data_IF_798792130722
#
_entry.id   IF_798792130722
#
_cell.length_a   1.000
_cell.length_b   1.000
_cell.length_c   1.000
_cell.angle_alpha   90.00
_cell.angle_beta   90.00
_cell.angle_gamma   90.00
#
_symmetry.space_group_name_H-M   'P 1'
#
loop_
_entity.id
_entity.type
_entity.pdbx_description
1 polymer ?
#
# COMPACT_ATOMS: atom_id res chain seq x y z
N UNK A 1 -26.20 -17.10 2.42
CA UNK A 1 -26.03 -17.84 1.35
C UNK A 1 -25.22 -16.86 -0.01
N UNK A 2 -24.41 -16.46 -0.28
CA UNK A 2 -23.53 -15.52 -0.85
C UNK A 2 -23.49 -16.13 -2.33
N UNK A 3 -24.47 -15.57 -3.27
CA UNK A 3 -24.78 -16.27 -4.49
C UNK A 3 -23.44 -15.14 -5.37
N UNK A 4 -22.26 -16.20 -5.70
CA UNK A 4 -21.50 -15.34 -6.53
C UNK A 4 -22.18 -14.78 -8.33
N UNK A 5 -22.59 -14.03 -7.83
CA UNK A 5 -22.77 -13.21 -9.54
C UNK A 5 -21.76 -12.87 -10.42
N UNK A 6 -21.47 -13.95 -11.27
CA UNK A 6 -20.40 -13.95 -12.18
C UNK A 6 -20.58 -14.67 -13.40
N UNK A 7 -19.92 -14.03 -14.50
CA UNK A 7 -20.16 -14.88 -15.55
C UNK A 7 -18.96 -15.60 -16.23
N UNK A 8 -18.72 -16.80 -15.94
CA UNK A 8 -17.26 -18.08 -16.01
C UNK A 8 -17.79 -18.52 -17.25
N UNK A 9 -16.58 -17.77 -18.21
CA UNK A 9 -16.58 -18.59 -19.38
C UNK A 9 -15.43 -19.54 -19.56
N UNK A 10 -15.89 -20.56 -20.10
CA UNK A 10 -14.92 -22.34 -20.23
C UNK A 10 -15.03 -22.11 -21.92
N UNK A 11 -14.25 -23.25 -22.10
CA UNK A 11 -13.60 -23.38 -23.24
C UNK A 11 -14.96 -25.14 -23.54
N UNK A 12 -15.67 -25.13 -24.27
CA UNK A 12 -16.90 -26.46 -24.53
C UNK A 12 -16.24 -27.48 -24.69
N UNK A 13 -14.94 -27.82 -24.81
CA UNK A 13 -14.25 -29.09 -25.05
C UNK A 13 -13.82 -29.65 -23.65
N UNK A 14 -13.82 -28.89 -22.85
CA UNK A 14 -13.99 -29.40 -21.05
C UNK A 14 -14.91 -29.30 -20.35
N UNK A 15 -15.47 -30.64 -20.01
CA UNK A 15 -16.21 -30.45 -18.73
C UNK A 15 -16.33 -29.90 -17.44
N UNK A 16 -17.13 -28.92 -17.26
CA UNK A 16 -16.17 -28.28 -16.16
C UNK A 16 -16.86 -29.02 -15.12
N UNK A 17 -15.79 -28.83 -14.04
CA UNK A 17 -15.49 -29.74 -12.49
C UNK A 17 -15.78 -28.34 -11.46
N UNK A 18 -17.41 -28.84 -10.97
CA UNK A 18 -17.73 -27.76 -9.68
C UNK A 18 -17.26 -28.52 -8.20
N UNK A 19 -16.53 -27.59 -7.77
CA UNK A 19 -17.05 -28.40 -6.36
C UNK A 19 -17.67 -26.74 -5.63
N UNK A 20 -17.71 -27.37 -4.23
CA UNK A 20 -18.19 -26.90 -3.03
C UNK A 20 -17.69 -27.24 -1.91
N UNK A 21 -16.65 -26.44 -1.12
CA UNK A 21 -16.32 -26.43 -0.35
C UNK A 21 -17.04 -26.12 0.96
N UNK A 22 -17.61 -27.03 1.88
CA UNK A 22 -17.95 -26.37 3.07
C UNK A 22 -16.74 -26.37 4.14
N UNK A 23 -16.27 -25.89 4.78
CA UNK A 23 -15.08 -25.54 5.84
C UNK A 23 -16.22 -24.95 7.31
N UNK A 24 -15.49 -25.52 8.31
CA UNK A 24 -15.34 -24.67 9.49
C UNK A 24 -14.20 -24.20 10.16
N UNK A 25 -13.40 -22.92 10.51
CA UNK A 25 -12.30 -22.71 10.97
C UNK A 25 -12.83 -22.21 12.66
N UNK A 26 -12.25 -22.87 13.08
CA UNK A 26 -12.03 -22.38 15.11
C UNK A 26 -10.96 -21.94 15.16
N UNK A 27 -11.17 -20.79 15.27
CA UNK A 27 -9.88 -19.87 15.52
C UNK A 27 -9.72 -19.67 16.77
N UNK A 28 -8.71 -20.63 17.96
CA UNK A 28 -8.70 -19.86 19.15
C UNK A 28 -7.80 -19.19 19.25
N UNK A 29 -7.69 -18.28 19.62
CA UNK A 29 -7.03 -17.00 19.78
C UNK A 29 -7.06 -16.49 21.24
N UNK A 30 -5.77 -16.59 22.15
CA UNK A 30 -5.49 -16.17 23.28
C UNK A 30 -6.60 -15.09 23.69
N UNK A 31 -7.43 -15.17 24.16
CA UNK A 31 -8.62 -13.88 24.46
C UNK A 31 -7.94 -12.59 25.16
N UNK A 32 -6.71 -13.22 25.74
CA UNK A 32 -6.36 -11.38 26.81
C UNK A 32 -5.29 -10.86 26.04
N UNK A 33 -5.16 -11.02 24.28
CA UNK A 33 -4.79 -10.05 23.40
C UNK A 33 -5.62 -9.23 22.70
N UNK A 34 -7.27 -10.13 22.46
CA UNK A 34 -8.04 -9.28 21.78
C UNK A 34 -8.63 -8.48 23.28
N UNK A 35 -8.80 -8.86 24.44
CA UNK A 35 -9.01 -7.69 25.51
C UNK A 35 -8.05 -6.47 25.64
N UNK A 36 -6.91 -6.92 25.92
CA UNK A 36 -5.88 -5.95 25.49
C UNK A 36 -5.59 -4.64 24.47
N UNK A 37 -6.04 -5.41 22.97
CA UNK A 37 -6.55 -4.56 22.01
C UNK A 37 -7.59 -3.72 21.94
N UNK A 38 -8.54 -4.45 22.41
CA UNK A 38 -9.86 -3.45 22.43
C UNK A 38 -9.76 -2.26 23.76
N UNK A 39 -9.27 -2.81 24.94
CA UNK A 39 -8.59 -1.37 25.74
C UNK A 39 -8.04 -0.62 25.57
N UNK A 40 -6.76 -0.98 24.52
CA UNK A 40 -6.01 0.39 23.74
C UNK A 40 -6.80 0.98 22.94
N UNK A 41 -7.74 0.34 21.96
CA UNK A 41 -8.74 0.79 21.28
C UNK A 41 -9.36 1.91 21.84
N UNK A 42 -9.81 1.57 23.11
CA UNK A 42 -10.80 2.50 23.51
C UNK A 42 -9.94 3.74 24.29
N UNK A 43 -9.17 3.39 24.80
CA UNK A 43 -8.11 5.20 25.11
C UNK A 43 -7.41 6.07 24.27
N UNK A 44 -7.40 5.15 22.79
CA UNK A 44 -7.13 6.26 21.15
C UNK A 44 -8.55 6.82 21.42
N UNK A 45 -8.13 8.32 20.58
CA UNK A 45 -9.39 9.05 20.88
C UNK A 45 -9.22 8.65 19.07
N UNK A 46 -10.46 9.58 18.09
CA UNK A 46 -10.56 8.79 16.93
C UNK A 46 -9.59 9.12 15.92
N UNK A 47 -9.27 8.27 15.37
CA UNK A 47 -8.54 7.71 14.42
C UNK A 47 -8.14 8.79 13.16
N UNK A 48 -6.69 9.34 12.95
CA UNK A 48 -6.80 10.21 12.34
C UNK A 48 -7.33 10.14 10.64
N UNK A 49 -7.96 10.93 9.84
CA UNK A 49 -8.43 11.00 8.66
C UNK A 49 -7.63 9.58 7.73
N UNK A 50 -6.21 9.63 7.74
CA UNK A 50 -5.67 9.05 6.76
C UNK A 50 -5.53 7.85 7.31
N UNK A 51 -5.75 7.42 8.87
CA UNK A 51 -5.61 5.76 9.13
C UNK A 51 -7.49 5.47 9.26
N UNK A 52 -8.04 6.42 9.36
CA UNK A 52 -9.41 5.82 8.60
C UNK A 52 -9.53 5.24 7.53
N UNK A 53 -9.10 6.16 6.76
CA UNK A 53 -9.37 5.91 5.47
C UNK A 53 -8.61 4.38 4.57
N UNK A 54 -7.03 4.60 5.40
CA UNK A 54 -6.19 3.28 5.14
C UNK A 54 -6.54 2.08 5.53
N UNK A 55 -7.90 1.95 6.74
CA UNK A 55 -8.44 1.00 7.24
C UNK A 55 -9.83 0.65 6.51
N UNK A 56 -10.54 1.73 6.11
CA UNK A 56 -11.17 1.21 4.90
C UNK A 56 -11.02 0.60 3.41
N UNK A 57 -9.55 0.88 3.22
CA UNK A 57 -9.25 0.69 2.35
C UNK A 57 -8.89 -0.84 2.25
N UNK A 58 -7.92 -0.75 3.40
CA UNK A 58 -7.53 -2.73 3.45
C UNK A 58 -8.96 -3.12 3.86
N UNK A 59 -10.00 -2.67 4.24
CA UNK A 59 -11.02 -3.72 4.73
C UNK A 59 -11.59 -4.02 3.26
N UNK A 60 -12.05 -3.38 2.25
CA UNK A 60 -12.51 -3.04 1.24
C UNK A 60 -11.54 -4.08 0.04
N UNK A 61 -10.50 -4.28 0.60
CA UNK A 61 -9.44 -5.39 0.02
C UNK A 61 -10.11 -6.67 -0.19
N UNK A 62 -10.51 -6.95 1.21
CA UNK A 62 -11.20 -8.15 1.56
C UNK A 62 -12.08 -9.05 0.89
N UNK A 63 -13.00 -8.24 0.26
CA UNK A 63 -14.07 -8.45 -0.72
C UNK A 63 -14.21 -8.45 -2.81
N UNK A 64 -12.43 -8.20 -2.32
CA UNK A 64 -12.15 -8.35 -3.98
C UNK A 64 -12.33 -9.58 -4.26
N UNK A 65 -12.76 -10.24 -5.32
CA UNK A 65 -12.23 -11.69 -5.96
C UNK A 65 -10.91 -11.17 -7.54
N UNK A 66 -10.77 -10.22 -7.77
CA UNK A 66 -9.57 -9.76 -8.29
C UNK A 66 -8.47 -9.16 -7.68
N UNK A 67 -7.41 -9.88 -8.07
CA UNK A 67 -6.23 -9.95 -7.31
C UNK A 67 -5.50 -8.70 -7.28
N UNK A 68 -5.24 -8.29 -8.63
CA UNK A 68 -4.90 -7.02 -9.28
C UNK A 68 -6.05 -6.02 -8.24
N UNK A 69 -6.76 -5.77 -7.93
CA UNK A 69 -7.72 -5.17 -7.84
C UNK A 69 -7.71 -4.96 -6.13
N UNK A 70 -7.45 -6.25 -5.93
CA UNK A 70 -6.94 -6.50 -4.50
C UNK A 70 -5.95 -5.57 -3.92
N UNK A 71 -4.74 -5.83 -4.55
CA UNK A 71 -3.40 -5.88 -4.05
C UNK A 71 -3.16 -4.17 -4.28
N UNK A 72 -4.14 -3.29 -5.87
CA UNK A 72 -4.40 -1.51 -5.89
C UNK A 72 -5.00 -1.17 -4.64
N UNK A 73 -5.60 -1.95 -3.93
CA UNK A 73 -6.25 -1.47 -2.33
C UNK A 73 -5.56 -1.18 -1.89
N UNK A 74 -4.68 -2.64 -1.39
CA UNK A 74 -3.87 -2.43 -0.05
C UNK A 74 -2.73 -1.65 -0.38
N UNK A 75 -2.02 -1.32 -1.51
CA UNK A 75 -1.20 -0.28 -1.41
C UNK A 75 -1.95 1.31 -1.49
N UNK A 76 -3.52 1.12 -1.96
CA UNK A 76 -3.86 2.59 -1.61
C UNK A 76 -4.06 2.78 -0.35
N UNK A 77 -4.50 1.65 0.54
CA UNK A 77 -4.03 1.94 2.13
C UNK A 77 -2.84 2.05 2.64
N UNK A 78 -1.65 1.31 1.95
CA UNK A 78 -0.27 1.42 2.30
C UNK A 78 -0.28 3.39 2.02
N UNK A 79 -0.08 3.56 1.04
CA UNK A 79 -0.08 5.32 0.41
C UNK A 79 -0.61 6.11 0.96
N UNK A 80 -1.75 6.12 2.12
CA UNK A 80 -2.22 7.02 2.73
C UNK A 80 -2.30 7.19 3.63
N UNK A 81 -1.15 6.23 4.39
CA UNK A 81 -0.26 6.07 5.81
C UNK A 81 1.04 6.74 5.38
N UNK A 82 1.42 7.30 4.04
CA UNK A 82 2.77 7.97 4.04
C UNK A 82 2.69 9.81 4.45
N UNK A 83 3.70 9.55 5.28
CA UNK A 83 3.83 11.51 5.42
C UNK A 83 5.50 11.65 4.72
N UNK A 84 5.12 12.72 3.90
CA UNK A 84 6.33 12.87 2.50
C UNK A 84 7.01 14.03 4.13
N UNK A 85 8.33 13.67 3.91
CA UNK A 85 9.18 14.67 4.54
C UNK A 85 10.25 15.56 3.88
N UNK A 86 10.11 17.09 4.10
CA UNK A 86 11.11 18.03 3.35
C UNK A 86 12.38 17.35 3.12
N UNK A 87 13.14 17.57 2.14
CA UNK A 87 14.72 17.17 1.65
C UNK A 87 15.52 17.94 2.91
N UNK A 88 16.79 17.43 3.30
CA UNK A 88 17.86 18.69 3.38
C UNK A 88 17.94 19.75 3.15
N UNK A 89 18.13 20.85 3.89
CA UNK A 89 18.83 22.16 2.87
C UNK A 89 19.32 22.31 1.71
N UNK A 90 20.50 21.65 2.17
CA UNK A 90 21.29 21.50 0.74
C UNK A 90 20.47 21.43 -0.91
N UNK A 91 19.67 20.49 -0.32
CA UNK A 91 18.68 19.73 -1.77
C UNK A 91 17.69 20.45 -2.16
N UNK A 92 17.40 20.96 -0.75
CA UNK A 92 15.96 22.49 -1.04
C UNK A 92 16.77 23.69 -1.41
N UNK A 93 17.89 23.96 -1.47
CA UNK A 93 18.24 25.32 -2.03
C UNK A 93 18.95 24.99 -3.43
N UNK A 94 19.07 23.66 -3.31
CA UNK A 94 19.55 23.33 -4.95
C UNK A 94 18.60 23.49 -5.73
N UNK A 95 17.51 22.28 -5.20
CA UNK A 95 16.46 22.61 -6.25
C UNK A 95 15.62 24.09 -6.09
N UNK A 96 15.72 25.17 -5.37
CA UNK A 96 15.61 26.35 -5.39
C UNK A 96 15.91 27.09 -6.46
N UNK A 97 17.93 26.74 -6.87
CA UNK A 97 18.19 27.39 -7.85
C UNK A 97 17.92 27.16 -8.82
N UNK A 98 17.46 26.01 -9.23
CA UNK A 98 16.85 25.39 -10.76
C UNK A 98 15.22 25.60 -10.84
N UNK A 99 15.05 25.80 -9.65
CA UNK A 99 13.49 26.87 -9.89
C UNK A 99 13.49 28.33 -10.45
N UNK A 100 14.74 28.85 -10.01
CA UNK A 100 14.92 30.47 -10.21
C UNK A 100 15.88 30.22 -11.80
N UNK A 101 16.60 29.71 -11.98
CA UNK A 101 17.23 29.02 -13.18
C UNK A 101 15.89 29.24 -14.54
N UNK A 102 14.98 27.63 -14.05
CA UNK A 102 13.66 27.50 -14.84
C UNK A 102 13.22 29.02 -15.04
N UNK A 103 12.59 29.70 -14.02
CA UNK A 103 11.64 31.35 -14.18
C UNK A 103 12.30 32.17 -14.91
N UNK A 104 13.80 32.61 -15.25
CA UNK A 104 14.51 33.44 -15.87
C UNK A 104 14.67 32.63 -17.68
N UNK A 105 13.93 31.74 -17.74
CA UNK A 105 14.62 31.27 -19.25
C UNK A 105 13.14 31.40 -20.28
N UNK A 106 13.12 31.38 -21.65
CA UNK A 106 12.68 32.02 -22.79
C UNK A 106 11.61 30.93 -23.15
N UNK A 107 11.16 30.09 -22.09
CA UNK A 107 10.71 28.81 -22.35
C UNK A 107 9.19 29.77 -22.70
N UNK A 108 7.88 28.83 -22.93
CA UNK A 108 6.57 29.34 -23.27
C UNK A 108 5.93 29.13 -21.96
N UNK A 109 5.12 30.48 -21.35
CA UNK A 109 4.25 30.35 -20.09
C UNK A 109 3.64 29.28 -19.28
N UNK A 110 3.09 28.36 -20.44
CA UNK A 110 2.88 27.02 -19.82
C UNK A 110 3.42 25.88 -19.73
N UNK A 111 4.67 25.89 -20.21
CA UNK A 111 5.70 25.23 -20.39
C UNK A 111 6.78 25.18 -19.06
N UNK A 112 7.25 26.41 -19.08
CA UNK A 112 7.62 27.41 -17.97
C UNK A 112 7.12 26.73 -16.33
N UNK A 113 5.72 27.06 -16.48
CA UNK A 113 4.92 26.36 -15.18
C UNK A 113 5.03 25.48 -15.32
N UNK A 114 4.83 24.39 -15.85
CA UNK A 114 5.06 23.03 -15.51
C UNK A 114 6.13 22.73 -15.34
N UNK A 115 7.10 23.52 -15.70
CA UNK A 115 8.54 23.12 -15.32
C UNK A 115 8.80 23.15 -14.00
N UNK A 116 8.34 24.82 -13.34
CA UNK A 116 8.39 24.71 -12.22
C UNK A 116 7.69 24.30 -11.13
N UNK A 117 6.40 23.75 -11.37
CA UNK A 117 5.44 22.77 -10.77
C UNK A 117 6.30 21.80 -10.87
N UNK A 118 6.57 20.89 -11.36
CA UNK A 118 7.73 19.62 -10.92
C UNK A 118 9.26 19.99 -10.47
N UNK A 119 9.77 20.95 -10.54
CA UNK A 119 10.76 21.12 -9.47
C UNK A 119 10.42 21.32 -7.98
N UNK A 120 8.77 21.63 -7.39
CA UNK A 120 8.15 22.32 -6.36
C UNK A 120 8.36 20.84 -5.56
N UNK A 121 8.30 19.75 -6.48
CA UNK A 121 8.05 18.52 -6.08
C UNK A 121 9.07 17.91 -5.41
N UNK A 122 10.33 18.35 -6.61
CA UNK A 122 11.63 18.03 -5.79
C UNK A 122 12.06 18.13 -4.63
N UNK A 123 11.31 19.39 -3.56
CA UNK A 123 11.39 19.58 -2.40
C UNK A 123 11.40 18.33 -1.40
N UNK A 124 10.29 17.63 -1.80
CA UNK A 124 9.93 16.66 -0.64
C UNK A 124 11.01 15.15 -1.07
N UNK A 125 10.35 14.14 -0.01
CA UNK A 125 10.84 13.28 -0.72
C UNK A 125 9.69 12.63 -1.46
N UNK A 126 10.43 11.25 -2.24
CA UNK A 126 9.56 10.44 -3.00
C UNK A 126 8.44 9.41 -2.32
N UNK A 127 7.48 9.46 -3.01
CA UNK A 127 6.67 8.55 -2.33
C UNK A 127 6.86 7.22 -2.27
N UNK A 128 7.90 6.88 -3.09
CA UNK A 128 9.00 5.72 -2.61
C UNK A 128 9.93 5.67 -1.49
N UNK A 129 10.76 6.67 -1.15
CA UNK A 129 11.38 6.87 -0.13
C UNK A 129 10.41 6.90 0.72
N UNK A 130 9.40 7.72 0.68
CA UNK A 130 8.63 7.47 2.10
C UNK A 130 8.16 6.46 3.01
N UNK A 131 8.00 5.44 1.34
CA UNK A 131 7.15 4.14 1.67
C UNK A 131 8.31 3.12 2.13
N UNK A 132 9.31 3.25 1.76
CA UNK A 132 10.67 2.25 2.06
C UNK A 132 10.48 3.10 3.98
N UNK A 133 10.55 4.04 4.24
CA UNK A 133 11.28 4.19 5.68
C UNK A 133 9.84 4.07 6.37
N UNK A 134 8.44 4.14 6.00
CA UNK A 134 7.34 3.49 6.88
C UNK A 134 7.41 1.99 6.82
N UNK A 135 8.02 0.84 6.11
CA UNK A 135 8.35 -0.45 5.60
C UNK A 135 9.19 -0.32 7.04
N UNK A 136 10.29 0.07 7.48
CA UNK A 136 11.30 0.01 7.74
C UNK A 136 11.01 0.17 9.32
N UNK A 137 9.62 0.89 10.00
CA UNK A 137 9.24 0.94 11.09
C UNK A 137 9.24 -0.91 11.80
N UNK A 138 8.48 -1.46 11.18
CA UNK A 138 8.53 -2.91 11.05
C UNK A 138 10.01 -4.06 11.16
N UNK A 139 10.45 -3.59 12.05
CA UNK A 139 11.48 -3.69 13.04
C UNK A 139 11.65 -5.49 13.47
N UNK A 140 12.09 -6.47 12.10
CA UNK A 140 12.38 -8.18 12.78
C UNK A 140 11.46 -8.25 12.13
N UNK A 141 10.52 -8.22 10.88
CA UNK A 141 9.72 -8.64 10.43
C UNK A 141 10.03 -8.77 8.75
N UNK A 142 9.44 -10.17 8.38
CA UNK A 142 9.81 -10.38 6.55
C UNK A 142 8.79 -10.61 6.00
N UNK A 143 8.70 -9.80 4.67
CA UNK A 143 7.59 -10.11 3.58
C UNK A 143 7.98 -11.14 2.61
N UNK A 144 7.72 -11.84 2.65
CA UNK A 144 7.96 -13.04 1.39
C UNK A 144 9.54 -13.42 1.20
N UNK A 145 9.95 -13.38 2.54
CA UNK A 145 12.09 -13.72 3.00
C UNK A 145 12.44 -12.32 2.39
N UNK A 146 11.94 -11.32 1.96
CA UNK A 146 12.50 -9.92 2.13
C UNK A 146 12.22 -8.91 3.14
N UNK A 147 13.20 -8.12 3.62
CA UNK A 147 13.29 -6.62 4.23
C UNK A 147 11.52 -6.33 3.83
N UNK A 148 11.53 -5.47 5.16
CA UNK A 148 10.34 -4.81 5.40
C UNK A 148 10.37 -3.92 3.50
N UNK A 149 11.09 -2.98 3.79
CA UNK A 149 11.51 -1.53 2.51
C UNK A 149 11.78 -2.76 1.12
N UNK A 150 12.51 -3.65 1.31
CA UNK A 150 13.07 -4.28 0.01
C UNK A 150 11.41 -4.96 -0.60
N UNK A 151 10.30 -5.22 0.38
CA UNK A 151 9.19 -5.77 0.10
C UNK A 151 8.13 -4.93 -0.66
N UNK A 152 8.07 -3.84 -0.11
CA UNK A 152 7.77 -2.52 -0.60
C UNK A 152 8.20 -2.02 -2.09
N UNK A 153 9.46 -2.23 -2.07
CA UNK A 153 9.90 -1.50 -3.44
C UNK A 153 9.22 -2.24 -4.17
N UNK A 154 9.58 -3.85 -4.34
CA UNK A 154 8.96 -4.73 -5.05
C UNK A 154 7.41 -4.99 -5.23
N UNK A 155 6.62 -4.25 -4.41
CA UNK A 155 4.70 -4.09 -4.42
C UNK A 155 4.67 -2.36 -5.52
N UNK A 156 5.64 -1.45 -5.00
CA UNK A 156 5.48 -0.37 -5.87
C UNK A 156 5.63 -0.33 -7.40
N UNK A 157 6.97 -1.00 -7.25
CA UNK A 157 7.05 -1.38 -9.00
C UNK A 157 6.01 -2.40 -9.82
N UNK A 158 5.47 -3.32 -9.40
CA UNK A 158 4.48 -4.02 -9.57
C UNK A 158 3.01 -3.11 -9.19
N UNK A 159 3.00 -2.38 -8.42
CA UNK A 159 1.41 -1.41 -8.66
C UNK A 159 1.95 -0.70 -10.00
N UNK A 160 3.22 0.21 -10.36
CA UNK A 160 3.53 1.17 -11.14
C UNK A 160 3.26 -0.08 -12.74
N UNK A 161 3.55 -0.78 -12.93
CA UNK A 161 3.25 -1.49 -13.83
C UNK A 161 1.67 -1.82 -14.19
N UNK A 162 0.83 -2.18 -13.05
CA UNK A 162 -0.21 -2.59 -13.11
C UNK A 162 -1.40 -1.27 -13.16
N UNK A 163 -0.72 -0.19 -12.70
CA UNK A 163 -1.49 1.25 -12.96
C UNK A 163 -1.38 2.40 -13.87
N UNK A 164 0.24 2.06 -14.98
CA UNK A 164 0.27 2.35 -16.16
C UNK A 164 0.21 1.65 -17.48
N UNK A 165 -0.16 0.07 -16.69
CA UNK A 165 -0.37 -0.95 -18.40
C UNK A 165 0.88 -0.91 -19.02
N UNK A 166 2.02 -1.22 -17.86
CA UNK A 166 3.23 -1.69 -18.46
C UNK A 166 2.83 -2.99 -19.09
N UNK A 167 4.07 -3.41 -20.63
CA UNK A 167 3.88 -4.67 -20.78
C UNK A 167 5.56 -4.79 -20.74
N UNK A 168 5.72 -6.38 -20.43
CA UNK A 168 5.05 -7.54 -19.97
C UNK A 168 4.37 -7.17 -18.81
N UNK A 169 2.75 -7.58 -18.92
CA UNK A 169 1.87 -7.59 -17.29
C UNK A 169 2.76 -8.16 -16.66
N UNK A 170 2.52 -7.99 -14.91
CA UNK A 170 3.01 -8.70 -14.16
C UNK A 170 2.05 -9.93 -14.08
N UNK A 171 2.42 -11.31 -14.08
CA UNK A 171 2.01 -12.02 -13.52
C UNK A 171 0.43 -12.40 -12.57
N UNK A 172 -0.57 -12.61 -12.78
CA UNK A 172 -1.42 -12.86 -11.78
C UNK A 172 -1.32 -13.32 -10.70
N UNK A 173 -0.94 -14.66 -10.82
CA UNK A 173 -0.23 -15.62 -9.53
C UNK A 173 0.27 -14.74 -8.93
N UNK A 174 1.84 -14.57 -9.53
CA UNK A 174 2.55 -13.31 -8.75
C UNK A 174 2.29 -12.04 -7.40
N UNK A 175 0.90 -11.33 -8.61
CA UNK A 175 0.35 -10.49 -7.99
C UNK A 175 -0.85 -11.05 -6.64
N UNK A 176 -1.18 -12.17 -6.93
CA UNK A 176 -2.09 -12.67 -5.91
C UNK A 176 -1.16 -13.09 -4.90
N UNK A 177 0.20 -13.85 -4.19
CA UNK A 177 0.97 -14.21 -3.44
C UNK A 177 1.97 -12.45 -2.95
N UNK A 178 1.71 -11.78 -3.67
CA UNK A 178 2.18 -10.51 -3.46
C UNK A 178 1.00 -9.86 -2.39
N UNK A 179 -0.31 -9.80 -3.47
CA UNK A 179 -1.39 -9.34 -2.46
C UNK A 179 -1.54 -10.13 -0.94
N UNK A 180 -1.49 -11.08 -1.07
CA UNK A 180 -1.20 -12.16 0.18
C UNK A 180 -0.48 -11.43 1.21
N UNK A 181 0.82 -11.44 0.97
CA UNK A 181 2.22 -10.58 1.66
C UNK A 181 1.77 -9.37 2.05
N UNK A 182 1.08 -8.19 1.25
CA UNK A 182 0.69 -6.88 1.22
C UNK A 182 -0.23 -7.10 2.62
N UNK A 183 -1.02 -7.48 2.59
CA UNK A 183 -2.32 -7.90 3.52
C UNK A 183 -1.40 -7.91 4.54
N UNK A 184 -0.68 -8.52 5.05
CA UNK A 184 -0.12 -8.63 6.33
C UNK A 184 0.99 -7.37 6.53
N UNK A 185 1.39 -6.92 5.78
CA UNK A 185 2.44 -5.70 5.81
C UNK A 185 1.52 -4.33 6.57
N UNK A 186 0.31 -4.13 5.42
CA UNK A 186 -0.94 -3.23 5.94
C UNK A 186 -1.32 -3.29 7.21
N UNK A 187 -1.70 -4.76 7.59
CA UNK A 187 -2.31 -5.08 8.68
C UNK A 187 -1.48 -4.44 9.91
N UNK A 188 0.09 -5.37 9.57
CA UNK A 188 1.07 -4.70 11.04
C UNK A 188 1.12 -3.56 10.96
N UNK A 189 1.28 -2.48 9.47
CA UNK A 189 1.43 -0.85 9.73
C UNK A 189 0.24 -0.30 10.90
N UNK A 190 -1.17 -1.02 10.07
CA UNK A 190 -2.14 -0.45 10.58
C UNK A 190 -2.23 -0.32 12.45
N UNK A 191 -2.06 -1.81 12.68
CA UNK A 191 -1.99 -2.47 14.05
C UNK A 191 -0.63 -1.86 15.01
N UNK A 192 -0.02 -1.10 14.17
CA UNK A 192 0.96 -0.90 14.62
C UNK A 192 1.08 0.20 15.95
N UNK A 193 0.03 1.02 16.39
CA UNK A 193 0.20 2.01 17.58
C UNK A 193 -0.69 1.03 18.47
N UNK A 194 -1.93 0.12 18.24
CA UNK A 194 -2.50 -0.78 19.03
C UNK A 194 -1.16 -2.15 19.46
N UNK A 195 -0.52 -2.59 18.95
CA UNK A 195 0.65 -3.64 19.90
C UNK A 195 1.96 -2.94 20.35
N UNK A 196 2.24 -2.02 20.21
CA UNK A 196 3.54 -1.67 20.64
C UNK A 196 3.98 -0.87 21.91
N UNK A 197 2.58 -1.44 22.45
CA UNK A 197 2.30 -0.76 24.25
C UNK A 197 2.78 -2.18 24.70
N UNK A 198 3.81 -3.10 24.01
CA UNK A 198 3.91 -4.25 24.97
C UNK A 198 5.53 -4.92 24.87
N UNK A 199 6.38 -3.49 24.61
CA UNK A 199 7.62 -3.67 24.43
C UNK A 199 8.44 -3.00 25.96
N UNK A 200 8.30 -3.19 27.24
CA UNK A 200 8.34 -2.83 28.45
C UNK A 200 8.53 -4.36 29.18
#
# INVERSE_FOLDING_TARGET
MVEHAGVTVYETTQDPLFFRFEGSLTVSSEHHHLVTALENARKLDLLPPEQQTAFDLYSASFFQTNSDARFILLMMAYETMLSQTERSSDSVAHVETLIALTKNTELRGAEKQSLVSSLEWLKVQSIGQAGRELANTMVGRTYMGKTPAAFFSDCYECRSALAHGHYPRPDRTEVDVMAAALTLLVGDIIAGPLVATHAE
#
